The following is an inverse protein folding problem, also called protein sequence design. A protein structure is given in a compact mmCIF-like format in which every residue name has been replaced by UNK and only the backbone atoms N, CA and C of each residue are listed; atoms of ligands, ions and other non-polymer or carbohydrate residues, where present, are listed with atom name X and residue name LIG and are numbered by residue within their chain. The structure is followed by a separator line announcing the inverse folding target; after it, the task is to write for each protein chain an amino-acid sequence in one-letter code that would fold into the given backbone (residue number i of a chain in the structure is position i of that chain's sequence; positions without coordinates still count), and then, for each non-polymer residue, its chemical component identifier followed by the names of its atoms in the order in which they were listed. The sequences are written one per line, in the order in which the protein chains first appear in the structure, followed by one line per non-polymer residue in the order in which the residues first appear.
data_IF_488905524244
#
_entry.id   IF_488905524244
#
_cell.length_a   1.000
_cell.length_b   1.000
_cell.length_c   1.000
_cell.angle_alpha   90.00
_cell.angle_beta   90.00
_cell.angle_gamma   90.00
#
_symmetry.space_group_name_H-M   'P 1'
#
loop_
_entity.id
_entity.type
_entity.pdbx_description
1 polymer ?
#
# COMPACT_ATOMS: atom_id res chain seq x y z
N UNK A 1 51.56 -1.93 46.48
CA UNK A 1 50.47 -1.25 45.59
C UNK A 1 49.73 -2.29 44.71
N UNK A 2 48.12 -1.86 46.39
CA UNK A 2 47.48 -3.42 45.06
C UNK A 2 46.36 -1.94 44.38
N UNK A 3 46.42 -1.30 43.48
CA UNK A 3 44.98 -0.89 42.86
C UNK A 3 43.67 -1.38 42.28
N UNK A 4 42.81 -0.90 43.63
CA UNK A 4 41.57 -1.40 43.36
C UNK A 4 40.79 -0.80 41.91
N UNK A 5 40.46 -1.64 40.82
CA UNK A 5 39.80 -0.75 39.65
C UNK A 5 38.27 -0.41 39.84
N UNK A 6 37.30 0.50 39.97
CA UNK A 6 36.20 0.63 39.97
C UNK A 6 35.82 0.17 38.53
N UNK A 7 35.29 -0.90 38.57
CA UNK A 7 34.58 -0.98 36.66
C UNK A 7 33.03 -1.51 36.38
N UNK A 8 32.53 -1.10 38.27
CA UNK A 8 31.28 -1.91 38.42
C UNK A 8 30.10 -0.49 37.90
N UNK A 9 30.60 0.81 38.14
CA UNK A 9 29.88 1.76 37.85
C UNK A 9 29.54 2.49 36.84
N UNK A 10 30.33 1.96 35.73
CA UNK A 10 30.36 2.60 34.43
C UNK A 10 29.11 2.04 33.37
N UNK A 11 29.22 0.49 33.70
CA UNK A 11 28.52 -0.20 32.72
C UNK A 11 26.79 -0.13 33.41
N UNK A 12 26.49 0.49 34.16
CA UNK A 12 25.31 1.22 34.70
C UNK A 12 24.61 2.40 34.17
N UNK A 13 25.56 3.59 33.50
CA UNK A 13 25.80 4.31 33.13
C UNK A 13 25.79 4.20 31.88
N UNK A 14 26.44 3.43 31.25
CA UNK A 14 26.06 2.63 29.54
C UNK A 14 24.59 2.01 29.69
N UNK A 15 24.15 1.44 29.85
CA UNK A 15 22.81 0.52 29.77
C UNK A 15 21.74 1.78 29.70
N UNK A 16 21.77 2.66 30.86
CA UNK A 16 20.89 3.65 31.24
C UNK A 16 20.89 4.67 30.06
N UNK A 17 21.87 5.22 29.83
CA UNK A 17 22.03 6.34 28.41
C UNK A 17 21.19 5.65 27.36
N UNK A 18 21.88 4.26 26.50
CA UNK A 18 21.19 3.74 26.04
C UNK A 18 19.84 3.47 25.76
N UNK A 19 19.42 3.28 26.62
CA UNK A 19 17.74 2.64 26.80
C UNK A 19 17.01 4.21 26.85
N UNK A 20 17.32 5.46 27.40
CA UNK A 20 16.51 6.75 27.05
C UNK A 20 17.29 6.98 25.22
N UNK A 21 17.97 6.96 24.83
CA UNK A 21 18.25 7.12 23.15
C UNK A 21 17.22 5.85 22.48
N UNK A 22 17.26 4.44 23.25
CA UNK A 22 16.00 3.62 22.38
C UNK A 22 15.23 4.60 22.77
N UNK A 23 14.21 4.96 23.67
CA UNK A 23 13.15 5.51 24.03
C UNK A 23 13.16 6.58 22.73
N UNK A 24 13.76 7.39 22.76
CA UNK A 24 14.14 8.68 21.81
C UNK A 24 13.49 8.09 20.47
N UNK A 25 14.43 6.93 20.18
CA UNK A 25 13.76 6.83 18.46
C UNK A 25 12.57 6.43 18.56
N UNK A 26 12.11 5.21 19.32
CA UNK A 26 10.47 4.89 19.45
C UNK A 26 9.59 6.17 19.38
N UNK A 27 9.76 7.15 20.23
CA UNK A 27 8.70 8.17 20.54
C UNK A 27 9.11 9.09 19.06
N UNK A 28 10.48 9.34 18.50
CA UNK A 28 10.22 9.86 16.90
C UNK A 28 9.68 9.06 16.30
N UNK A 29 9.94 7.56 16.23
CA UNK A 29 9.23 6.97 14.46
C UNK A 29 7.92 6.98 15.34
N UNK A 30 6.86 7.37 16.25
CA UNK A 30 5.80 6.73 16.12
C UNK A 30 4.95 8.62 16.62
N UNK A 31 5.74 9.65 16.42
CA UNK A 31 5.45 10.96 16.19
C UNK A 31 5.41 11.25 14.54
N UNK A 32 6.48 10.35 14.04
CA UNK A 32 6.88 10.58 12.53
C UNK A 32 5.60 9.74 11.73
N UNK A 33 4.86 8.63 12.28
CA UNK A 33 4.24 7.95 11.43
C UNK A 33 2.67 8.52 11.95
N UNK A 34 2.74 9.18 13.17
CA UNK A 34 1.10 9.77 13.49
C UNK A 34 1.24 10.88 13.01
N UNK A 35 1.96 11.85 12.25
CA UNK A 35 2.04 13.49 11.64
C UNK A 35 1.74 12.41 10.60
N UNK A 36 2.58 11.32 9.75
CA UNK A 36 2.20 10.97 8.15
C UNK A 36 0.84 10.71 8.10
N UNK A 37 0.10 9.60 9.24
CA UNK A 37 -0.93 9.34 8.99
C UNK A 37 -2.12 10.32 9.29
N UNK A 38 -1.85 11.50 10.03
CA UNK A 38 -2.92 12.62 10.61
C UNK A 38 -2.85 14.00 9.04
N UNK A 39 -2.40 13.87 8.25
CA UNK A 39 -2.07 14.15 6.92
C UNK A 39 -3.78 14.30 6.23
N UNK A 40 -4.66 14.88 6.30
CA UNK A 40 -5.41 14.62 5.00
C UNK A 40 -5.36 14.68 3.64
N UNK A 41 -6.44 13.81 3.23
CA UNK A 41 -6.28 13.92 2.15
C UNK A 41 -6.54 14.79 1.22
N UNK A 42 -7.71 15.67 1.90
CA UNK A 42 -8.34 16.99 1.55
C UNK A 42 -7.76 18.30 1.84
N UNK A 43 -6.28 18.30 2.65
CA UNK A 43 -5.51 18.81 2.91
C UNK A 43 -4.16 18.44 1.64
N UNK A 44 -3.98 17.82 1.26
CA UNK A 44 -2.96 17.23 0.51
C UNK A 44 -3.96 17.60 -0.88
N UNK A 45 -4.63 17.58 -1.17
CA UNK A 45 -6.00 18.07 -2.37
C UNK A 45 -5.76 19.74 -2.30
N UNK A 46 -5.63 20.42 -1.56
CA UNK A 46 -6.35 21.66 -1.56
C UNK A 46 -4.48 22.48 -1.39
N UNK A 47 -3.47 21.88 -1.36
CA UNK A 47 -2.27 22.35 -1.19
C UNK A 47 -1.88 21.97 -2.74
N UNK A 48 -2.46 21.41 -3.67
CA UNK A 48 -2.35 21.19 -4.81
C UNK A 48 -2.90 21.62 -5.66
N UNK A 49 -4.07 21.76 -5.75
CA UNK A 49 -5.45 22.82 -6.07
C UNK A 49 -4.98 24.10 -6.22
N UNK A 50 -4.53 24.58 -5.65
CA UNK A 50 -4.18 26.09 -6.06
C UNK A 50 -3.18 26.21 -7.33
N UNK A 51 -4.64 26.98 -7.69
CA UNK A 51 -3.69 27.06 -9.14
C UNK A 51 -2.12 27.56 -9.22
N UNK A 52 -1.37 27.77 -10.07
CA UNK A 52 0.39 27.95 -10.53
C UNK A 52 -0.43 29.34 -11.14
N UNK A 53 -0.97 30.32 -10.50
CA UNK A 53 -1.50 30.85 -11.86
C UNK A 53 -0.92 31.99 -11.35
N UNK A 54 0.80 32.31 -11.82
CA UNK A 54 1.79 33.14 -12.57
C UNK A 54 3.23 32.81 -12.53
N UNK A 55 3.16 31.74 -13.09
CA UNK A 55 4.51 31.35 -13.44
C UNK A 55 4.37 30.85 -15.62
N UNK A 56 3.59 31.46 -15.82
CA UNK A 56 3.81 31.97 -17.59
C UNK A 56 5.06 32.97 -17.47
N UNK A 57 6.59 32.87 -17.67
CA UNK A 57 7.08 33.99 -17.31
C UNK A 57 8.72 32.96 -17.69
N UNK A 58 9.50 33.01 -18.76
CA UNK A 58 10.69 32.60 -18.73
C UNK A 58 11.94 32.68 -17.99
N UNK A 59 11.65 33.38 -16.86
CA UNK A 59 12.85 34.23 -16.03
C UNK A 59 12.91 33.73 -14.61
N UNK A 60 12.70 32.48 -14.08
CA UNK A 60 12.41 32.12 -12.69
C UNK A 60 13.58 30.83 -12.51
N UNK A 61 13.98 30.21 -13.54
CA UNK A 61 14.46 28.71 -13.00
C UNK A 61 15.64 29.05 -11.65
N UNK A 62 16.33 30.55 -11.61
CA UNK A 62 17.38 30.84 -10.66
C UNK A 62 17.25 31.16 -8.65
N UNK A 63 15.48 31.22 -8.80
CA UNK A 63 14.89 31.99 -7.68
C UNK A 63 14.44 30.78 -6.59
N UNK A 64 14.82 29.71 -7.34
CA UNK A 64 13.80 28.74 -6.50
C UNK A 64 15.10 27.94 -5.54
N UNK A 65 15.96 28.16 -6.01
CA UNK A 65 16.93 27.25 -5.25
C UNK A 65 17.41 28.13 -3.62
N UNK A 66 17.40 29.08 -3.40
CA UNK A 66 17.31 29.57 -2.49
C UNK A 66 16.26 29.59 -1.21
N UNK A 67 15.36 29.50 -1.75
CA UNK A 67 14.20 28.93 -0.35
C UNK A 67 13.58 27.27 0.54
N UNK A 68 14.66 26.73 -0.35
CA UNK A 68 14.52 25.09 -0.10
C UNK A 68 15.62 24.89 0.97
N UNK A 69 16.58 25.79 1.94
CA UNK A 69 17.05 25.65 2.68
C UNK A 69 16.61 24.80 4.14
N UNK A 70 15.34 24.92 4.45
CA UNK A 70 14.21 24.10 5.61
C UNK A 70 13.73 23.31 4.96
N UNK A 71 14.10 22.07 3.94
CA UNK A 71 13.65 21.12 3.14
C UNK A 71 13.78 20.37 4.74
N UNK A 72 12.85 19.46 5.32
CA UNK A 72 12.58 18.31 6.06
C UNK A 72 13.61 17.11 5.30
N UNK A 73 14.35 16.30 6.05
CA UNK A 73 15.43 15.80 4.81
C UNK A 73 14.77 14.27 5.01
N UNK A 74 14.29 14.03 3.49
CA UNK A 74 13.63 12.61 2.89
C UNK A 74 13.98 11.81 3.77
N UNK A 75 13.13 10.75 4.64
CA UNK A 75 13.98 9.63 5.16
C UNK A 75 14.22 8.53 4.00
N UNK A 76 15.91 8.32 4.90
CA UNK A 76 16.94 7.69 3.91
C UNK A 76 16.03 6.22 3.37
N UNK A 77 14.98 5.39 3.60
CA UNK A 77 14.05 4.79 3.38
C UNK A 77 13.27 5.28 1.90
N UNK A 78 12.87 6.33 1.96
CA UNK A 78 12.12 6.37 0.78
C UNK A 78 13.37 7.60 -0.88
N UNK A 79 14.51 7.67 -0.46
CA UNK A 79 15.59 8.19 -1.06
C UNK A 79 15.38 7.27 -2.47
N UNK A 80 16.03 6.04 -2.77
CA UNK A 80 15.67 4.78 -3.75
C UNK A 80 14.68 4.94 -4.25
N UNK A 81 13.37 4.97 -4.03
CA UNK A 81 11.90 4.91 -4.66
C UNK A 81 11.70 6.45 -5.15
N UNK A 82 12.20 7.80 -4.51
CA UNK A 82 12.26 9.02 -4.78
C UNK A 82 13.04 9.38 -6.41
N UNK A 83 14.71 8.93 -6.39
CA UNK A 83 15.51 8.70 -6.92
C UNK A 83 14.65 7.82 -8.41
N UNK A 84 14.48 6.84 -8.13
CA UNK A 84 13.40 6.04 -10.00
C UNK A 84 12.12 6.82 -10.10
N UNK A 85 11.63 7.70 -9.29
CA UNK A 85 10.38 8.02 -9.65
C UNK A 85 11.14 9.91 -10.66
N UNK A 86 12.28 9.87 -10.15
CA UNK A 86 12.92 10.74 -10.57
C UNK A 86 13.55 10.61 -12.16
N UNK A 87 13.71 9.28 -12.07
CA UNK A 87 14.27 9.01 -13.87
C UNK A 87 12.89 8.37 -14.59
N UNK A 88 12.16 8.23 -13.87
CA UNK A 88 10.95 8.08 -14.52
C UNK A 88 10.23 9.49 -14.99
N UNK A 89 9.86 10.37 -14.25
CA UNK A 89 9.63 12.00 -14.29
C UNK A 89 10.45 12.40 -15.08
N UNK A 90 11.86 12.03 -14.87
CA UNK A 90 13.19 13.01 -16.26
C UNK A 90 12.76 14.46 -14.92
N UNK A 91 12.30 14.76 -14.27
CA UNK A 91 12.23 15.95 -13.51
C UNK A 91 12.49 15.01 -11.38
N UNK A 92 13.22 16.30 -11.39
CA UNK A 92 13.58 16.49 -9.45
C UNK A 92 11.82 16.30 -9.04
N UNK A 93 11.97 15.31 -7.79
CA UNK A 93 10.75 15.11 -7.38
C UNK A 93 10.61 15.81 -5.71
N UNK A 94 9.77 16.88 -5.39
CA UNK A 94 9.95 17.63 -4.55
C UNK A 94 9.87 16.42 -3.17
N UNK A 95 10.59 16.74 -2.22
CA UNK A 95 10.32 16.18 -0.63
C UNK A 95 9.21 15.82 -0.66
N UNK A 96 8.16 17.20 -0.12
CA UNK A 96 6.98 17.11 -0.26
C UNK A 96 6.10 16.39 -0.93
N UNK A 97 5.94 16.22 -2.16
CA UNK A 97 5.06 15.46 -2.45
C UNK A 97 5.68 13.64 -2.54
N UNK A 98 6.64 13.02 -2.43
CA UNK A 98 7.01 11.94 -1.82
C UNK A 98 6.47 12.00 -0.67
N UNK A 99 6.10 12.10 0.33
CA UNK A 99 5.81 12.65 1.26
C UNK A 99 4.08 12.08 1.38
N UNK A 100 3.52 13.35 0.66
CA UNK A 100 2.03 13.12 0.59
C UNK A 100 1.68 11.96 -0.40
N UNK A 101 2.51 11.66 -1.63
CA UNK A 101 2.28 10.24 -2.22
C UNK A 101 2.26 9.07 -0.95
N UNK A 102 3.64 8.90 -0.77
CA UNK A 102 3.77 8.01 1.00
C UNK A 102 2.44 8.20 2.37
N UNK A 103 2.15 9.15 2.23
CA UNK A 103 1.37 9.46 3.54
C UNK A 103 -0.30 8.49 2.70
N UNK A 104 -0.42 8.86 1.10
CA UNK A 104 -2.07 8.60 0.75
C UNK A 104 -1.34 6.76 0.66
N UNK A 105 -1.08 6.42 0.09
CA UNK A 105 -0.27 5.20 0.10
C UNK A 105 -0.60 4.26 1.27
N UNK A 106 0.07 4.86 2.63
CA UNK A 106 -0.18 4.11 3.55
C UNK A 106 -1.99 4.58 4.33
N UNK A 107 -2.14 5.27 3.72
CA UNK A 107 -3.55 5.61 4.10
C UNK A 107 -4.78 4.61 3.59
N UNK A 108 -4.54 3.90 2.28
CA UNK A 108 -5.15 3.60 1.26
C UNK A 108 -5.28 1.97 1.68
N UNK A 109 -4.43 1.82 3.01
CA UNK A 109 -4.84 0.12 3.23
C UNK A 109 -3.98 -0.85 2.29
N UNK A 110 -3.33 -0.45 1.51
CA UNK A 110 -1.82 -1.34 0.61
C UNK A 110 -1.49 -1.81 1.91
N UNK A 111 -1.25 -2.88 1.85
CA UNK A 111 0.02 -3.67 2.25
C UNK A 111 1.43 -3.57 1.98
N UNK A 112 2.21 -4.01 2.85
CA UNK A 112 4.05 -3.42 2.43
C UNK A 112 4.03 -3.99 1.37
N UNK A 113 3.82 -5.16 1.22
CA UNK A 113 3.96 -6.73 0.05
C UNK A 113 3.44 -5.43 -0.99
N UNK A 114 2.24 -5.15 -0.79
CA UNK A 114 1.49 -4.47 -2.41
C UNK A 114 2.59 -3.26 -2.49
N UNK A 115 3.27 -2.23 -1.76
CA UNK A 115 3.78 -1.06 -2.00
C UNK A 115 5.14 -1.73 -2.75
N UNK A 116 5.68 -2.90 -1.99
CA UNK A 116 6.94 -3.13 -2.55
C UNK A 116 6.39 -4.05 -3.80
N UNK A 117 5.78 -4.39 -4.38
CA UNK A 117 5.10 -4.58 -5.73
C UNK A 117 4.75 -3.90 -6.51
N UNK A 118 4.64 -2.74 -6.18
CA UNK A 118 3.83 -1.75 -7.24
C UNK A 118 5.15 -0.90 -7.40
N UNK A 119 6.13 -0.77 -6.36
CA UNK A 119 7.67 0.24 -6.45
C UNK A 119 8.97 -0.87 -7.35
N UNK A 120 8.55 -2.24 -7.21
CA UNK A 120 9.40 -2.79 -7.88
C UNK A 120 8.93 -3.14 -9.39
N UNK A 121 8.17 -2.97 -10.02
CA UNK A 121 7.23 -3.60 -10.88
C UNK A 121 7.59 -1.87 -11.78
N UNK A 122 7.83 -0.93 -11.00
CA UNK A 122 7.67 0.51 -11.78
C UNK A 122 8.48 -0.07 -12.68
N UNK A 123 8.41 -0.68 -14.19
CA UNK A 123 9.21 -0.42 -15.31
C UNK A 123 8.16 -0.23 -16.36
N UNK A 124 8.45 0.21 -17.67
CA UNK A 124 8.11 1.12 -19.02
C UNK A 124 7.14 -0.43 -19.59
N UNK A 125 7.63 -1.26 -19.45
CA UNK A 125 7.62 -2.48 -20.18
C UNK A 125 6.87 -3.84 -19.89
N UNK A 126 5.56 -3.27 -19.00
CA UNK A 126 4.74 -4.28 -18.18
C UNK A 126 4.16 -4.78 -19.19
N UNK A 127 3.46 -5.90 -19.15
CA UNK A 127 2.88 -7.00 -20.10
C UNK A 127 1.23 -6.41 -19.50
N UNK A 128 0.04 -6.45 -20.71
CA UNK A 128 -1.01 -5.82 -20.45
C UNK A 128 -2.10 -6.56 -19.06
N UNK A 129 -1.32 -8.14 -19.08
CA UNK A 129 -2.41 -8.77 -17.78
C UNK A 129 -1.84 -7.80 -16.53
N UNK A 130 -0.45 -7.93 -16.24
CA UNK A 130 0.40 -6.95 -14.80
C UNK A 130 -0.17 -5.76 -14.69
N UNK A 131 -0.33 -5.37 -16.26
CA UNK A 131 -1.03 -3.45 -15.90
C UNK A 131 -2.41 -3.44 -15.60
N UNK A 132 -2.87 -4.46 -15.69
CA UNK A 132 -4.58 -4.64 -15.36
C UNK A 132 -4.32 -5.03 -13.96
N UNK A 133 -3.45 -5.74 -13.47
CA UNK A 133 -3.26 -6.42 -12.20
C UNK A 133 -3.47 -5.34 -11.03
N UNK A 134 -2.17 -4.19 -11.64
CA UNK A 134 -1.87 -3.39 -10.78
C UNK A 134 -3.00 -2.29 -10.96
N UNK A 135 -3.72 -2.33 -11.86
CA UNK A 135 -4.93 -0.99 -12.05
C UNK A 135 -5.68 -1.48 -11.00
N UNK A 136 -6.20 -3.21 -10.78
CA UNK A 136 -7.11 -3.35 -10.01
C UNK A 136 -7.06 -3.88 -8.97
N UNK A 137 -5.74 -3.65 -8.44
CA UNK A 137 -4.92 -3.57 -6.65
C UNK A 137 -5.08 -2.19 -6.22
N UNK A 138 -4.98 -0.97 -6.97
CA UNK A 138 -5.10 0.19 -6.82
C UNK A 138 -6.24 0.87 -6.66
N UNK A 139 -7.14 0.65 -7.51
CA UNK A 139 -8.67 1.13 -7.32
C UNK A 139 -9.13 -0.23 -6.74
N UNK A 140 -9.13 -0.83 -6.19
CA UNK A 140 -9.94 -1.34 -4.62
C UNK A 140 -9.04 -1.26 -3.98
N UNK A 141 -7.79 -0.70 -3.70
CA UNK A 141 -7.52 -0.24 -2.54
C UNK A 141 -7.92 1.61 -2.18
N UNK A 142 -7.56 2.30 -3.31
CA UNK A 142 -7.67 3.96 -3.66
C UNK A 142 -8.99 3.75 -3.51
N UNK A 143 -9.38 5.41 -2.41
CA UNK A 143 -10.54 5.89 -2.42
C UNK A 143 -10.84 7.24 -3.62
N UNK A 144 -11.68 7.85 -3.89
CA UNK A 144 -11.66 8.37 -5.45
C UNK A 144 -10.86 10.16 -5.04
N UNK A 145 -11.23 9.99 -3.89
CA UNK A 145 -10.42 11.35 -3.53
C UNK A 145 -8.97 11.37 -3.11
N UNK A 146 -8.11 10.04 -2.95
CA UNK A 146 -6.81 9.28 -3.08
C UNK A 146 -6.31 9.57 -4.37
N UNK A 147 -7.17 9.10 -4.77
CA UNK A 147 -6.82 9.09 -6.77
C UNK A 147 -6.77 10.34 -7.31
N UNK A 148 -7.74 10.88 -6.95
CA UNK A 148 -7.82 12.46 -7.41
C UNK A 148 -6.73 13.32 -6.80
N UNK A 149 -6.25 13.35 -5.47
CA UNK A 149 -4.86 13.70 -4.53
C UNK A 149 -3.51 13.11 -5.64
N UNK A 150 -3.22 11.84 -6.22
CA UNK A 150 -2.71 11.26 -6.43
C UNK A 150 -2.20 11.93 -8.18
N UNK A 151 -3.02 12.24 -8.68
CA UNK A 151 -3.34 12.86 -10.23
C UNK A 151 -2.81 14.14 -9.59
N UNK A 152 -3.07 15.11 -8.83
CA UNK A 152 -3.31 16.46 -8.71
C UNK A 152 -1.32 16.24 -8.90
N UNK A 153 -0.84 15.71 -7.88
CA UNK A 153 0.55 15.14 -7.54
C UNK A 153 1.48 14.68 -8.84
N UNK A 154 1.26 13.81 -9.42
CA UNK A 154 1.51 13.53 -10.39
C UNK A 154 1.68 14.41 -11.64
N UNK A 155 0.52 15.25 -12.05
CA UNK A 155 0.55 15.99 -12.90
C UNK A 155 1.29 16.70 -13.14
N UNK A 156 2.05 17.67 -12.13
CA UNK A 156 2.94 18.30 -12.34
C UNK A 156 4.42 18.06 -13.05
N UNK A 157 4.73 16.61 -12.53
CA UNK A 157 5.66 16.15 -13.24
C UNK A 157 5.33 15.46 -15.00
N UNK A 158 4.38 16.09 -15.46
CA UNK A 158 4.09 15.24 -16.77
C UNK A 158 3.45 13.68 -16.84
N UNK A 159 3.26 13.65 -15.90
CA UNK A 159 2.69 11.83 -15.16
C UNK A 159 0.83 11.86 -14.79
N UNK A 160 0.09 11.30 -15.70
CA UNK A 160 -1.44 11.79 -15.26
C UNK A 160 -2.01 10.54 -14.42
N UNK A 161 -1.58 9.22 -14.37
CA UNK A 161 -1.77 8.30 -13.95
C UNK A 161 -3.04 7.59 -14.34
N UNK A 162 -2.63 7.48 -15.82
CA UNK A 162 -3.90 6.79 -16.30
C UNK A 162 -4.44 5.42 -16.11
N UNK A 163 -3.56 4.89 -15.22
CA UNK A 163 -3.50 3.69 -15.33
C UNK A 163 -4.87 3.46 -13.48
N UNK A 164 -5.16 4.69 -13.07
CA UNK A 164 -6.12 4.94 -11.89
C UNK A 164 -7.22 5.22 -13.10
N UNK A 165 -7.43 5.32 -14.10
CA UNK A 165 -8.97 6.13 -14.76
C UNK A 165 -9.51 4.35 -15.45
N UNK A 166 -10.91 3.86 -14.84
CA UNK A 166 -11.69 2.55 -15.10
C UNK A 166 -11.70 2.72 -16.72
N UNK A 167 -11.65 3.92 -17.66
CA UNK A 167 -12.37 4.05 -18.77
C UNK A 167 -11.39 4.06 -19.67
N UNK A 168 -9.98 3.99 -18.87
CA UNK A 168 -8.82 4.21 -20.47
C UNK A 168 -8.24 3.03 -20.78
N UNK A 169 -8.13 3.00 -21.68
CA UNK A 169 -8.00 1.54 -22.67
C UNK A 169 -6.25 1.22 -21.97
N UNK A 170 -6.12 -0.61 -21.39
CA UNK A 170 -4.76 -0.81 -20.26
C UNK A 170 -4.03 -0.72 -21.23
N UNK A 171 -4.24 -0.85 -22.55
CA UNK A 171 -3.02 -1.06 -23.89
C UNK A 171 -2.23 -0.06 -24.07
N UNK A 172 -2.71 1.13 -23.38
CA UNK A 172 -2.27 2.28 -24.00
C UNK A 172 -1.92 2.85 -22.68
N UNK A 173 -1.24 2.60 -22.02
CA UNK A 173 -0.51 2.89 -20.87
C UNK A 173 0.83 1.99 -20.95
N UNK A 174 1.59 2.98 -20.61
CA UNK A 174 3.08 3.01 -20.67
C UNK A 174 3.64 3.34 -22.06
N UNK A 175 3.07 3.46 -23.10
CA UNK A 175 3.30 4.01 -24.53
C UNK A 175 3.50 5.40 -24.68
N UNK A 176 5.26 5.68 -24.35
CA UNK A 176 5.87 7.29 -24.59
C UNK A 176 5.38 8.08 -25.65
N UNK A 177 5.41 6.88 -26.84
CA UNK A 177 5.55 7.88 -27.93
C UNK A 177 4.08 7.86 -28.37
N UNK A 178 3.76 9.07 -28.86
CA UNK A 178 2.26 9.86 -29.51
C UNK A 178 1.39 9.08 -30.64
N UNK A 179 2.97 8.65 -31.47
CA UNK A 179 2.80 7.89 -32.67
C UNK A 179 2.08 6.74 -32.73
N UNK A 180 3.10 5.70 -31.92
CA UNK A 180 2.92 4.32 -31.11
C UNK A 180 1.12 4.38 -30.77
N UNK A 181 1.13 5.62 -29.87
CA UNK A 181 -0.66 5.59 -28.92
C UNK A 181 -1.75 5.52 -29.70
N UNK A 182 -1.49 6.50 -30.76
CA UNK A 182 -2.62 6.95 -31.47
C UNK A 182 -2.30 5.51 -32.74
N UNK A 183 -1.73 4.93 -32.94
CA UNK A 183 -1.71 3.36 -34.14
C UNK A 183 -2.49 2.84 -33.11
N UNK A 184 -2.44 2.42 -32.01
CA UNK A 184 -2.82 1.41 -30.77
C UNK A 184 -4.03 1.80 -30.73
N UNK A 185 -4.61 3.12 -30.94
CA UNK A 185 -6.01 3.60 -29.80
C UNK A 185 -6.67 3.57 -31.36
N UNK A 186 -5.98 3.55 -32.61
CA UNK A 186 -7.12 3.38 -33.96
C UNK A 186 -7.67 1.88 -33.87
N UNK A 187 -6.58 1.41 -33.74
CA UNK A 187 -6.58 -0.28 -33.89
C UNK A 187 -7.79 -0.78 -32.95
N UNK A 188 -7.69 -0.38 -31.23
CA UNK A 188 -8.79 -0.80 -30.48
C UNK A 188 -10.31 -0.22 -30.74
N UNK A 189 -10.09 1.03 -31.51
CA UNK A 189 -11.21 1.74 -31.54
C UNK A 189 -11.84 0.92 -33.12
N UNK A 190 -11.35 0.33 -33.92
CA UNK A 190 -11.88 -0.45 -34.76
C UNK A 190 -12.25 -1.79 -34.12
N UNK A 191 -11.44 -2.32 -33.66
CA UNK A 191 -11.54 -3.92 -32.61
C UNK A 191 -13.16 -4.09 -32.04
N UNK A 192 -13.51 -2.31 -31.68
CA UNK A 192 -14.50 -2.11 -30.59
C UNK A 192 -16.08 -1.88 -31.52
N UNK A 193 -15.32 -1.29 -32.84
CA UNK A 193 -16.47 -1.60 -34.39
C UNK A 193 -17.37 -2.75 -34.60
N UNK A 194 -15.68 -3.51 -35.02
CA UNK A 194 -16.30 -4.29 -35.40
C UNK A 194 -16.52 -5.60 -34.45
N UNK A 195 -16.58 -5.60 -32.96
CA UNK A 195 -17.36 -6.43 -32.15
C UNK A 195 -18.78 -5.85 -31.64
N UNK A 196 -18.95 -4.71 -32.32
CA UNK A 196 -20.65 -4.47 -31.94
C UNK A 196 -20.87 -4.74 -32.92
N UNK A 197 -20.82 -4.68 -34.46
CA UNK A 197 -21.49 -5.18 -35.49
C UNK A 197 -21.68 -6.40 -35.55
N UNK A 198 -20.72 -7.40 -34.75
CA UNK A 198 -21.09 -9.03 -34.31
C UNK A 198 -22.21 -9.51 -33.39
N UNK A 199 -22.77 -7.93 -33.00
CA UNK A 199 -23.82 -8.57 -31.83
C UNK A 199 -25.11 -8.62 -31.86
N UNK A 200 -25.19 -10.24 -32.50
CA UNK A 200 -26.22 -10.94 -32.70
C UNK A 200 -27.87 -10.80 -33.77
N UNK A 201 -28.00 -12.26 -34.19
CA UNK A 201 -28.79 -12.27 -35.48
C UNK A 201 -30.08 -11.82 -34.15
N UNK A 202 -31.56 -11.46 -34.81
CA UNK A 202 -32.48 -11.19 -34.09
C UNK A 202 -33.26 -12.62 -33.49
N UNK A 203 -33.24 -12.10 -32.53
CA UNK A 203 -34.42 -13.77 -31.70
C UNK A 203 -35.40 -13.73 -32.02
N UNK A 204 -35.48 -14.76 -32.69
CA UNK A 204 -37.22 -15.37 -33.31
C UNK A 204 -37.84 -15.20 -32.13
N UNK A 205 -38.86 -14.48 -32.81
CA UNK A 205 -40.00 -13.90 -31.69
C UNK A 205 -40.73 -15.70 -30.86
N UNK A 206 -40.55 -15.73 -29.83
CA UNK A 206 -40.81 -16.25 -29.15
C UNK A 206 -42.59 -16.14 -28.30
N UNK A 207 -43.06 -17.11 -28.40
CA UNK A 207 -44.49 -16.26 -27.89
C UNK A 207 -45.03 -16.07 -26.72
N UNK A 208 -45.64 -14.89 -26.80
CA UNK A 208 -45.82 -13.75 -25.72
C UNK A 208 -46.59 -14.88 -24.71
N UNK A 209 -45.69 -14.84 -23.67
CA UNK A 209 -46.51 -15.34 -22.04
C UNK A 209 -46.75 -14.05 -21.73
N UNK A 210 -47.81 -13.86 -21.01
CA UNK A 210 -48.60 -12.92 -20.64
C UNK A 210 -47.65 -12.69 -19.35
N UNK A 211 -47.27 -11.19 -18.64
CA UNK A 211 -46.59 -11.45 -17.99
C UNK A 211 -47.11 -10.60 -16.47
N UNK A 212 -47.07 -11.79 -15.65
CA UNK A 212 -47.93 -12.01 -14.49
C UNK A 212 -46.58 -10.99 -13.54
N UNK A 213 -47.00 -9.69 -13.12
CA UNK A 213 -46.42 -9.21 -12.45
C UNK A 213 -45.54 -9.94 -10.94
N UNK A 214 -43.91 -9.96 -10.89
CA UNK A 214 -43.62 -9.92 -9.92
C UNK A 214 -43.93 -9.32 -8.01
N UNK A 215 -44.47 -9.50 -7.84
CA UNK A 215 -44.43 -9.91 -6.07
C UNK A 215 -43.45 -8.20 -6.01
N UNK A 216 -43.86 -7.21 -5.58
CA UNK A 216 -42.68 -6.22 -4.61
C UNK A 216 -42.66 -6.88 -3.41
N UNK A 217 -41.56 -8.18 -3.32
CA UNK A 217 -41.19 -8.33 -1.79
C UNK A 217 -40.05 -7.76 -1.99
N UNK A 218 -39.80 -6.95 -0.81
CA UNK A 218 -38.66 -6.35 -0.32
C UNK A 218 -37.92 -7.48 0.25
N UNK A 219 -36.43 -7.24 -0.30
CA UNK A 219 -35.33 -8.43 -0.07
C UNK A 219 -35.46 -8.48 1.72
N UNK A 220 -36.06 -9.41 1.88
CA UNK A 220 -35.77 -9.56 3.52
C UNK A 220 -34.48 -10.29 3.94
N UNK A 221 -33.63 -8.98 4.24
CA UNK A 221 -32.41 -9.35 4.67
C UNK A 221 -32.32 -11.23 5.29
N UNK A 222 -32.40 -11.88 4.74
CA UNK A 222 -32.14 -12.83 5.54
C UNK A 222 -31.06 -12.86 7.02
N UNK A 223 -31.67 -12.51 8.22
CA UNK A 223 -30.45 -12.97 9.44
C UNK A 223 -30.04 -13.34 9.31
N UNK A 224 -28.17 -13.70 8.96
CA UNK A 224 -27.19 -14.70 9.37
C UNK A 224 -27.50 -15.42 10.72
N UNK A 225 -28.00 -16.76 10.55
CA UNK A 225 -28.08 -17.56 11.87
C UNK A 225 -26.47 -17.01 12.44
N UNK A 226 -26.46 -17.24 14.04
CA UNK A 226 -25.94 -16.12 14.84
C UNK A 226 -24.32 -17.39 15.01
N UNK A 227 -25.12 -18.61 15.05
CA UNK A 227 -24.15 -19.94 14.85
C UNK A 227 -23.57 -20.21 14.00
N UNK A 228 -23.89 -19.14 13.16
CA UNK A 228 -22.99 -19.53 11.80
C UNK A 228 -21.83 -18.50 11.87
N UNK A 229 -22.04 -17.09 12.30
CA UNK A 229 -21.31 -16.16 12.66
C UNK A 229 -20.08 -16.60 13.54
N UNK A 230 -20.59 -17.16 14.59
CA UNK A 230 -19.75 -17.89 15.98
C UNK A 230 -18.73 -18.99 15.19
N UNK A 231 -18.75 -19.72 14.43
CA UNK A 231 -18.05 -20.63 14.01
C UNK A 231 -17.02 -20.32 13.15
N UNK A 232 -17.62 -19.71 12.37
CA UNK A 232 -16.01 -18.54 11.24
C UNK A 232 -15.51 -17.24 12.23
N UNK A 233 -15.98 -17.05 12.98
CA UNK A 233 -15.44 -16.07 14.25
C UNK A 233 -14.22 -16.69 15.06
N UNK A 234 -14.88 -17.92 15.36
CA UNK A 234 -13.68 -19.39 15.93
C UNK A 234 -12.47 -19.75 14.77
N UNK A 235 -12.97 -19.72 14.10
CA UNK A 235 -11.80 -20.09 12.82
C UNK A 235 -10.79 -18.99 12.18
N UNK A 236 -11.23 -17.34 11.99
CA UNK A 236 -10.65 -16.41 12.20
C UNK A 236 -9.20 -16.09 13.19
N UNK A 237 -10.16 -16.24 14.71
CA UNK A 237 -8.98 -16.33 15.80
C UNK A 237 -8.28 -17.11 15.92
N UNK A 238 -8.76 -18.56 15.40
CA UNK A 238 -7.52 -19.62 15.39
C UNK A 238 -6.02 -19.08 14.06
N UNK A 239 -7.17 -18.49 12.62
CA UNK A 239 -6.09 -18.32 12.33
C UNK A 239 -4.97 -17.07 12.75
N UNK A 240 -5.47 -15.91 13.45
CA UNK A 240 -5.14 -14.90 13.84
C UNK A 240 -4.17 -15.04 14.78
N UNK A 241 -4.24 -16.43 16.01
CA UNK A 241 -3.19 -16.83 16.52
C UNK A 241 -1.91 -17.59 16.04
N UNK A 242 -2.34 -18.36 15.07
CA UNK A 242 -1.12 -19.13 14.10
C UNK A 242 -0.11 -17.32 13.57
N UNK A 243 -1.10 -16.96 13.18
CA UNK A 243 -0.38 -15.82 12.04
C UNK A 243 0.52 -14.82 13.11
N UNK A 244 0.25 -14.90 14.41
CA UNK A 244 1.40 -14.00 15.29
C UNK A 244 2.11 -15.30 15.83
N UNK A 245 2.26 -16.23 15.97
CA UNK A 245 2.86 -17.09 16.28
C UNK A 245 3.78 -17.32 15.12
N UNK A 246 3.83 -17.65 13.86
CA UNK A 246 4.35 -17.34 12.99
C UNK A 246 5.63 -15.91 12.52
N UNK A 247 4.58 -14.90 13.08
CA UNK A 247 5.65 -13.47 12.57
C UNK A 247 6.00 -13.67 13.56
N UNK A 248 6.26 -14.24 15.23
CA UNK A 248 6.97 -14.08 16.87
C UNK A 248 8.55 -15.47 16.13
N UNK A 249 8.09 -16.21 15.69
CA UNK A 249 8.95 -17.41 16.04
C UNK A 249 9.80 -16.55 14.15
N UNK A 250 9.57 -15.74 13.28
CA UNK A 250 10.60 -15.36 12.35
C UNK A 250 10.93 -14.10 12.77
N UNK A 251 10.45 -13.08 13.60
CA UNK A 251 11.56 -12.32 14.20
C UNK A 251 12.77 -12.97 15.58
N UNK A 252 11.98 -14.02 16.16
CA UNK A 252 12.70 -14.79 16.93
C UNK A 252 13.81 -15.15 16.24
N UNK A 253 14.08 -15.72 15.28
CA UNK A 253 15.06 -16.01 14.17
C UNK A 253 15.70 -15.07 13.91
N UNK A 254 15.55 -13.84 13.33
CA UNK A 254 15.94 -12.59 13.03
C UNK A 254 16.73 -12.18 14.22
N UNK A 255 16.30 -12.29 15.73
CA UNK A 255 17.51 -11.84 16.41
C UNK A 255 18.21 -12.36 16.98
N UNK A 256 18.25 -14.14 16.55
CA UNK A 256 19.08 -14.74 17.47
C UNK A 256 20.27 -14.90 15.95
N UNK A 257 19.71 -14.60 14.65
CA UNK A 257 20.48 -14.56 13.60
C UNK A 257 21.45 -13.56 13.83
N UNK A 258 21.31 -12.35 14.20
CA UNK A 258 22.26 -11.64 14.47
C UNK A 258 22.69 -11.04 15.63
N UNK A 259 22.13 -12.26 17.04
CA UNK A 259 22.88 -12.62 18.35
C UNK A 259 24.14 -13.41 17.62
N UNK A 260 23.87 -14.39 16.45
CA UNK A 260 25.00 -15.39 16.36
C UNK A 260 26.32 -15.01 15.42
N UNK A 261 25.70 -13.78 14.93
CA UNK A 261 26.39 -12.97 14.12
C UNK A 261 26.44 -11.36 14.15
N UNK A 262 27.15 -10.59 15.12
CA UNK A 262 27.15 -8.91 15.56
C UNK A 262 27.36 -8.46 14.22
N UNK A 263 28.59 -9.01 13.27
CA UNK A 263 28.44 -8.03 11.74
C UNK A 263 27.86 -8.12 10.81
N UNK A 264 26.33 -8.98 11.04
CA UNK A 264 25.40 -8.75 10.34
C UNK A 264 24.41 -7.34 10.30
N UNK A 265 24.63 -6.84 8.92
CA UNK A 265 23.54 -5.46 8.99
C UNK A 265 22.14 -5.77 8.59
N UNK A 266 21.53 -4.70 8.82
CA UNK A 266 20.31 -4.32 8.75
C UNK A 266 19.82 -5.30 7.20
N UNK A 267 20.78 -4.66 6.22
CA UNK A 267 20.56 -5.33 4.65
C UNK A 267 20.49 -6.89 4.76
N UNK A 268 21.28 -7.34 5.01
CA UNK A 268 22.12 -9.01 5.22
C UNK A 268 20.50 -9.52 5.84
N UNK A 269 20.25 -9.02 6.86
CA UNK A 269 19.09 -9.50 7.71
C UNK A 269 17.82 -9.42 6.67
N UNK A 270 17.77 -7.93 6.55
CA UNK A 270 16.44 -7.78 5.54
C UNK A 270 16.52 -8.93 4.47
N UNK A 271 17.60 -9.13 3.93
CA UNK A 271 17.34 -10.01 2.65
C UNK A 271 17.46 -11.74 2.87
N UNK A 272 17.93 -11.97 3.89
CA UNK A 272 17.70 -13.62 4.65
C UNK A 272 16.47 -14.25 5.16
N UNK A 273 15.69 -12.73 5.50
CA UNK A 273 13.87 -12.71 5.96
C UNK A 273 13.19 -12.19 5.58
N UNK A 274 13.27 -11.21 4.39
CA UNK A 274 12.12 -10.89 3.86
C UNK A 274 10.98 -11.81 2.96
N UNK A 275 11.83 -13.16 2.36
CA UNK A 275 11.35 -13.91 1.59
C UNK A 275 10.31 -14.73 2.53
N UNK A 276 10.66 -14.78 3.76
CA UNK A 276 9.97 -15.69 4.38
C UNK A 276 9.52 -14.92 5.51
N UNK A 277 8.82 -13.34 5.59
CA UNK A 277 7.80 -12.55 6.43
C UNK A 277 6.87 -12.91 5.32
N UNK A 278 7.31 -12.44 3.68
CA UNK A 278 6.66 -12.11 2.83
C UNK A 278 5.80 -13.67 3.03
N UNK A 279 6.62 -14.70 2.78
CA UNK A 279 5.87 -16.37 2.81
C UNK A 279 4.98 -16.38 3.71
N UNK A 280 5.02 -15.87 5.34
CA UNK A 280 3.89 -15.80 5.89
C UNK A 280 3.16 -15.24 5.96
N UNK A 281 3.13 -14.02 5.99
CA UNK A 281 1.75 -13.04 5.53
C UNK A 281 1.42 -13.30 4.44
N UNK A 282 1.55 -13.91 3.70
CA UNK A 282 0.86 -14.74 1.88
C UNK A 282 0.10 -15.95 2.56
N UNK A 283 0.65 -16.49 3.68
CA UNK A 283 -0.35 -17.86 3.99
C UNK A 283 -1.30 -17.24 4.93
N UNK A 284 -1.35 -16.61 5.92
CA UNK A 284 -2.24 -15.51 6.71
C UNK A 284 -3.10 -14.98 5.15
N UNK A 285 -2.89 -14.25 4.89
CA UNK A 285 -3.86 -13.57 3.89
C UNK A 285 -4.46 -14.85 2.95
N UNK A 286 -3.99 -15.82 2.78
CA UNK A 286 -4.65 -16.74 2.00
C UNK A 286 -5.62 -17.65 2.57
N UNK A 287 -5.51 -17.46 3.73
CA UNK A 287 -6.10 -18.52 5.03
C UNK A 287 -7.38 -17.93 5.32
N UNK A 288 -7.10 -16.50 5.46
CA UNK A 288 -8.13 -15.27 5.84
C UNK A 288 -9.03 -15.06 4.66
N UNK A 289 -8.43 -14.98 3.29
CA UNK A 289 -9.56 -15.23 2.03
C UNK A 289 -10.21 -16.13 1.81
N UNK A 290 -9.52 -17.27 2.22
CA UNK A 290 -10.21 -18.31 1.96
C UNK A 290 -11.70 -18.83 3.31
N UNK A 291 -11.49 -18.31 4.45
CA UNK A 291 -12.13 -18.17 5.45
C UNK A 291 -13.47 -16.93 4.94
N UNK A 292 -13.00 -16.25 4.76
CA UNK A 292 -14.18 -15.03 3.93
C UNK A 292 -15.00 -15.67 2.88
N UNK A 293 -14.32 -16.41 1.61
CA UNK A 293 -15.22 -16.83 0.82
C UNK A 293 -15.90 -18.07 0.98
N UNK A 294 -15.35 -18.50 2.21
CA UNK A 294 -16.59 -19.70 2.69
C UNK A 294 -17.93 -19.44 3.78
N UNK A 295 -17.49 -18.51 4.62
CA UNK A 295 -18.54 -17.31 5.25
C UNK A 295 -20.11 -16.42 4.22
N UNK A 296 -19.35 -16.37 3.50
CA UNK A 296 -19.61 -15.75 2.23
C UNK A 296 -20.77 -16.60 1.76
N UNK A 297 -20.29 -17.73 1.46
CA UNK A 297 -21.16 -19.03 0.56
C UNK A 297 -22.01 -19.38 1.86
N UNK A 298 -21.91 -19.50 2.83
CA UNK A 298 -22.74 -19.51 4.02
C UNK A 298 -23.68 -18.79 4.47
N UNK A 299 -24.10 -17.61 3.79
CA UNK A 299 -24.74 -16.71 4.02
C UNK A 299 -24.55 -15.77 5.01
N UNK A 300 -23.34 -15.65 5.50
CA UNK A 300 -22.82 -14.38 6.48
C UNK A 300 -23.07 -13.32 5.75
N UNK A 301 -23.16 -12.19 6.90
CA UNK A 301 -24.10 -10.88 6.36
C UNK A 301 -22.77 -9.75 5.89
N UNK A 302 -22.81 -9.06 4.70
CA UNK A 302 -21.83 -8.40 4.22
C UNK A 302 -21.09 -7.36 5.76
N UNK A 303 -22.12 -6.68 6.59
CA UNK A 303 -21.63 -6.51 7.57
C UNK A 303 -20.41 -7.06 8.14
N UNK A 304 -20.91 -8.47 8.66
CA UNK A 304 -20.02 -9.05 9.47
C UNK A 304 -18.52 -9.11 9.04
N UNK A 305 -18.56 -9.33 7.66
CA UNK A 305 -17.47 -9.71 6.41
C UNK A 305 -16.77 -8.28 6.59
N UNK A 306 -17.38 -7.11 6.91
CA UNK A 306 -16.77 -6.16 6.77
C UNK A 306 -16.08 -5.56 8.00
N UNK A 307 -16.41 -5.89 9.03
CA UNK A 307 -15.92 -6.02 10.31
C UNK A 307 -15.12 -6.38 10.27
N UNK A 308 -14.43 -7.86 9.63
CA UNK A 308 -13.46 -9.19 9.92
C UNK A 308 -12.51 -9.02 9.19
N UNK A 309 -12.53 -8.02 7.75
CA UNK A 309 -11.72 -7.78 7.16
C UNK A 309 -10.92 -6.31 7.81
N UNK A 310 -11.37 -5.35 8.80
CA UNK A 310 -10.99 -4.21 9.50
C UNK A 310 -10.11 -4.68 10.74
N UNK A 311 -11.14 -5.94 11.42
CA UNK A 311 -10.01 -6.48 12.31
C UNK A 311 -8.95 -7.22 11.86
N UNK A 312 -8.93 -7.47 10.87
CA UNK A 312 -7.76 -8.70 10.34
C UNK A 312 -6.32 -7.63 9.71
N UNK A 313 -7.27 -6.70 9.17
CA UNK A 313 -6.20 -5.22 8.51
C UNK A 313 -5.42 -4.47 9.90
N UNK A 314 -6.36 -4.27 10.90
CA UNK A 314 -5.85 -4.04 12.38
C UNK A 314 -4.71 -4.80 12.79
N UNK A 315 -5.24 -5.70 12.98
CA UNK A 315 -4.40 -7.43 13.17
C UNK A 315 -2.55 -7.32 12.92
N UNK A 316 -2.49 -7.10 11.52
CA UNK A 316 -1.61 -7.21 10.82
C UNK A 316 -1.05 -5.79 10.54
N UNK A 317 -1.18 -4.55 10.90
CA UNK A 317 -0.90 -3.61 11.33
C UNK A 317 0.28 -3.84 12.84
N UNK A 318 -0.58 -4.01 13.82
CA UNK A 318 -0.54 -4.64 14.94
C UNK A 318 0.72 -5.60 15.74
N UNK A 319 0.77 -6.50 14.25
CA UNK A 319 1.57 -7.50 14.00
C UNK A 319 3.00 -6.86 13.68
N UNK A 320 3.07 -5.84 12.82
CA UNK A 320 4.18 -5.28 12.21
C UNK A 320 4.74 -4.27 13.22
N UNK A 321 3.72 -3.68 13.78
CA UNK A 321 4.37 -2.51 14.66
C UNK A 321 4.75 -3.16 15.73
N UNK A 322 4.42 -4.38 16.46
CA UNK A 322 5.23 -4.93 17.55
C UNK A 322 6.69 -5.76 17.06
N UNK A 323 6.52 -5.98 15.49
CA UNK A 323 7.63 -6.48 14.95
C UNK A 323 8.58 -5.70 15.07
N UNK A 324 8.65 -4.56 14.38
CA UNK A 324 9.62 -3.38 14.44
C UNK A 324 10.07 -3.02 15.90
N UNK A 325 9.50 -2.88 16.81
CA UNK A 325 9.62 -2.77 18.11
C UNK A 325 10.84 -3.69 19.02
N UNK A 326 10.28 -4.84 18.58
CA UNK A 326 10.59 -6.14 19.16
C UNK A 326 12.64 -6.30 18.31
N UNK A 327 12.33 -5.88 17.02
CA UNK A 327 13.71 -6.02 16.20
C UNK A 327 14.57 -4.75 16.51
N UNK A 328 14.06 -3.71 16.88
CA UNK A 328 14.28 -2.29 17.02
C UNK A 328 15.31 -2.34 18.30
N UNK A 329 14.64 -2.95 19.65
CA UNK A 329 15.06 -3.39 20.98
C UNK A 329 16.61 -4.48 20.82
N UNK A 330 16.18 -5.47 20.14
CA UNK A 330 17.02 -6.50 19.74
C UNK A 330 18.99 -5.87 19.30
N UNK A 331 18.59 -4.89 18.03
CA UNK A 331 19.60 -4.23 17.68
C UNK A 331 20.00 -2.69 18.34
N UNK A 332 19.10 -2.72 19.35
CA UNK A 332 19.82 -1.54 20.36
C UNK A 332 21.22 -2.28 21.18
N UNK A 333 21.12 -3.50 21.22
CA UNK A 333 22.10 -4.56 21.97
C UNK A 333 23.24 -4.45 21.49
#
# INVERSE_FOLDING_TARGET
MRSRKPKKSWKKWLLGSLSVLVFIVLVSSGVIYYKIRAIDVEDIVERHQLPVKGISGAESATAVAAAESNQTKLPSILSSTVDKAEEFASKPIKTQDALDVAAILLKSGLSLKEVYYLTGEAKSDLATEEKQKIRDLLLSKLSDSEITALRLITKQYGKGLLILDPNYPIELIGIDDPVERSRVEQELKAKKQVQSDIKQPEPTPSPQVKEEQPPKEKPQIAQTDPAVVSSYRSKLDSLKTSCQGDINTLIGSVINAKKANPALGIKELQSMFMGKFTSAESQCDAGFNATIAEAERAGVSNSDIQGWKQEYSAMKQTAQTSAINQLAQAFKK
#
